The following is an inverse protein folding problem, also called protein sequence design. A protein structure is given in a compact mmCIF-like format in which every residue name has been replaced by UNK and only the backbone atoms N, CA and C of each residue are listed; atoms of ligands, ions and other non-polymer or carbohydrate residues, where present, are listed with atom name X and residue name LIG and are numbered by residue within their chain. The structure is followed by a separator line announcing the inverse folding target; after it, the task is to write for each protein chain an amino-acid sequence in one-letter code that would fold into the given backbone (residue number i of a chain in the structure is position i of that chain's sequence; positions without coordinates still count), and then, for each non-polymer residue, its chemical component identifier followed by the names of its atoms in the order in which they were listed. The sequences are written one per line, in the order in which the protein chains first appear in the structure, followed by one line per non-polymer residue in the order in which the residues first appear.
data_IF_450836281827
#
_entry.id   IF_450836281827
#
_cell.length_a   1.000
_cell.length_b   1.000
_cell.length_c   1.000
_cell.angle_alpha   90.00
_cell.angle_beta   90.00
_cell.angle_gamma   90.00
#
_symmetry.space_group_name_H-M   'P 1'
#
loop_
_entity.id
_entity.type
_entity.pdbx_description
1 polymer ?
#
# COMPACT_ATOMS: atom_id res chain seq x y z
N UNK A 1 0.84 18.69 5.85
CA UNK A 1 0.63 17.48 4.82
C UNK A 1 1.80 17.03 4.92
N UNK A 2 2.12 15.65 4.84
CA UNK A 2 3.18 14.85 5.07
C UNK A 2 3.26 13.98 3.69
N UNK A 3 4.62 14.09 3.08
CA UNK A 3 4.87 13.47 1.80
C UNK A 3 6.22 12.32 2.22
N UNK A 4 5.53 11.02 1.67
CA UNK A 4 6.72 9.96 1.54
C UNK A 4 7.06 9.09 0.79
N UNK A 5 8.16 9.75 -0.01
CA UNK A 5 8.97 9.01 -1.31
C UNK A 5 9.08 7.68 -1.23
N UNK A 6 8.73 6.94 -2.19
CA UNK A 6 8.90 5.53 -2.13
C UNK A 6 8.96 5.19 -3.61
N UNK A 7 9.90 4.10 -3.60
CA UNK A 7 9.50 2.90 -5.20
C UNK A 7 8.07 2.48 -5.36
N UNK A 8 7.69 2.66 -6.40
CA UNK A 8 6.61 2.22 -7.22
C UNK A 8 6.05 0.70 -6.80
N UNK A 9 6.82 -0.45 -7.02
CA UNK A 9 6.78 -1.57 -6.57
C UNK A 9 7.62 -1.84 -5.28
N UNK A 10 7.27 -2.91 -5.23
CA UNK A 10 7.06 -3.57 -3.66
C UNK A 10 6.92 -2.41 -2.46
N UNK A 11 7.49 -1.28 -2.17
CA UNK A 11 7.76 -0.44 -1.37
C UNK A 11 6.88 0.07 -0.53
N UNK A 12 5.81 1.31 -1.89
CA UNK A 12 4.81 1.17 -1.98
C UNK A 12 3.57 0.30 -1.14
N UNK A 13 3.44 -0.39 -2.29
CA UNK A 13 2.36 -1.94 -1.77
C UNK A 13 2.47 -1.96 0.15
N UNK A 14 3.96 -2.53 0.67
CA UNK A 14 3.72 -2.78 2.06
C UNK A 14 3.45 -1.28 2.87
N UNK A 15 4.11 -0.48 2.35
CA UNK A 15 3.38 0.78 2.92
C UNK A 15 1.85 1.21 3.12
N UNK A 16 1.35 0.89 2.08
CA UNK A 16 -0.01 0.81 1.88
C UNK A 16 -0.71 -0.24 3.03
N UNK A 17 -0.59 -1.33 3.05
CA UNK A 17 -0.88 -2.64 3.65
C UNK A 17 -0.57 -1.95 5.01
N UNK A 18 0.44 -1.44 5.55
CA UNK A 18 0.80 -0.72 6.80
C UNK A 18 -0.31 -0.14 7.27
N UNK A 19 -0.12 0.48 6.62
CA UNK A 19 -1.39 2.10 6.95
C UNK A 19 -2.80 1.26 7.14
N UNK A 20 -3.09 0.43 5.95
CA UNK A 20 -4.42 -0.55 6.20
C UNK A 20 -4.59 -1.24 7.33
N UNK A 21 -3.44 -1.86 7.69
CA UNK A 21 -3.62 -2.74 9.20
C UNK A 21 -3.55 -2.25 10.32
N UNK A 22 -3.16 -0.50 10.46
CA UNK A 22 -3.54 0.14 10.98
C UNK A 22 -4.62 1.14 11.71
N UNK A 23 -5.20 1.24 10.31
CA UNK A 23 -6.56 1.75 10.40
C UNK A 23 -7.67 0.60 10.53
N UNK A 24 -7.48 -0.41 10.28
CA UNK A 24 -8.12 -1.74 10.82
C UNK A 24 -8.30 -1.90 12.27
N UNK A 25 -6.75 -1.62 13.37
CA UNK A 25 -6.65 -1.62 14.98
C UNK A 25 -7.16 -0.70 15.20
N UNK A 26 -7.57 0.66 14.42
CA UNK A 26 -8.22 1.87 14.81
C UNK A 26 -7.12 2.93 15.74
N UNK A 27 -6.02 2.40 15.26
CA UNK A 27 -4.78 3.01 15.22
C UNK A 27 -3.90 4.22 14.67
N UNK A 28 -4.93 4.64 13.99
CA UNK A 28 -4.80 5.71 12.38
C UNK A 28 -5.71 6.61 12.20
N UNK A 29 -5.40 7.92 12.91
CA UNK A 29 -6.73 8.91 12.24
C UNK A 29 -7.26 8.93 10.31
N UNK A 30 -8.70 8.98 10.59
CA UNK A 30 -9.25 8.62 9.38
C UNK A 30 -8.83 10.03 8.55
N UNK A 31 -7.58 9.73 7.86
CA UNK A 31 -7.34 11.20 6.84
C UNK A 31 -6.92 10.35 5.15
N UNK A 32 -7.01 11.28 4.35
CA UNK A 32 -7.12 10.62 2.79
C UNK A 32 -5.38 10.60 2.79
N UNK A 33 -5.54 9.51 2.50
CA UNK A 33 -4.20 8.93 1.84
C UNK A 33 -4.30 8.76 0.03
N UNK A 34 -3.10 9.30 -0.80
CA UNK A 34 -3.17 9.16 -2.18
C UNK A 34 -1.67 8.84 -2.58
N UNK A 35 -1.73 8.18 -3.30
CA UNK A 35 -1.16 7.39 -4.38
C UNK A 35 -0.40 8.33 -5.41
N UNK A 36 0.22 8.85 -5.69
CA UNK A 36 0.88 9.72 -7.02
C UNK A 36 1.42 9.12 -8.07
N UNK A 37 1.55 7.82 -8.52
CA UNK A 37 1.72 7.63 -9.40
C UNK A 37 1.16 6.24 -9.83
N UNK A 38 1.31 6.33 -11.51
CA UNK A 38 0.55 5.56 -11.98
C UNK A 38 1.58 4.01 -12.01
N UNK A 39 2.61 3.98 -11.88
CA UNK A 39 3.14 2.87 -11.64
C UNK A 39 3.04 2.06 -10.59
N UNK A 40 2.57 2.69 -9.63
CA UNK A 40 2.64 2.09 -8.63
C UNK A 40 1.19 1.47 -8.42
N UNK A 41 -0.41 2.30 -8.80
CA UNK A 41 -0.78 1.91 -8.71
C UNK A 41 -1.28 0.54 -9.69
N UNK A 42 -0.70 0.28 -10.99
CA UNK A 42 -0.63 -0.59 -11.97
C UNK A 42 0.27 -1.69 -11.68
N UNK A 43 1.18 -1.30 -10.46
CA UNK A 43 1.95 -2.85 -9.73
C UNK A 43 1.03 -3.28 -8.57
N UNK A 44 0.40 -2.64 -7.89
CA UNK A 44 -0.79 -3.19 -7.23
C UNK A 44 -1.74 -3.95 -7.45
N UNK A 45 -2.49 -3.69 -8.80
CA UNK A 45 -3.29 -4.09 -9.59
C UNK A 45 -2.68 -5.74 -9.87
N UNK A 46 -1.17 -5.71 -10.50
CA UNK A 46 -0.58 -6.70 -11.14
C UNK A 46 -0.51 -7.50 -9.60
N UNK A 47 0.17 -7.13 -8.86
CA UNK A 47 0.35 -7.76 -7.01
C UNK A 47 -1.30 -8.57 -6.71
N UNK A 48 -2.11 -7.97 -7.08
CA UNK A 48 -3.40 -8.65 -6.80
C UNK A 48 -3.66 -9.31 -7.09
N UNK A 49 -3.81 -9.48 -8.74
CA UNK A 49 -3.91 -10.37 -9.60
C UNK A 49 -3.35 -12.06 -9.35
N UNK A 50 -1.76 -11.51 -8.80
CA UNK A 50 -1.16 -12.19 -8.89
C UNK A 50 -0.12 -12.81 -7.12
N UNK A 51 -1.58 -12.65 -6.28
CA UNK A 51 -1.56 -12.33 -4.68
C UNK A 51 -1.27 -13.60 -4.13
N UNK A 52 -0.86 -15.16 -4.78
CA UNK A 52 -0.60 -16.60 -4.50
C UNK A 52 0.57 -16.69 -4.47
N UNK A 53 1.26 -15.82 -4.69
CA UNK A 53 2.83 -15.79 -4.89
C UNK A 53 3.67 -14.17 -4.30
N UNK A 54 2.65 -14.04 -3.47
CA UNK A 54 3.02 -13.30 -2.69
C UNK A 54 3.10 -13.95 -0.94
N UNK A 55 4.34 -14.20 -0.49
CA UNK A 55 4.62 -14.52 0.97
C UNK A 55 4.17 -13.33 1.76
N UNK A 56 2.88 -13.56 2.05
CA UNK A 56 2.12 -11.95 3.10
C UNK A 56 1.21 -13.30 4.02
N UNK A 57 1.79 -13.30 5.24
CA UNK A 57 0.41 -13.69 6.19
C UNK A 57 -1.11 -12.94 5.98
N UNK A 58 -2.07 -13.44 5.90
CA UNK A 58 -3.30 -13.28 5.80
C UNK A 58 -3.58 -12.17 7.31
#
# INVERSE_FOLDING_TARGET
SVIIPVFAVGRAQLLLYCLYRLRQRRRFPDVPIYLNSPMAIEATRILSEHSDELRIDP
#
